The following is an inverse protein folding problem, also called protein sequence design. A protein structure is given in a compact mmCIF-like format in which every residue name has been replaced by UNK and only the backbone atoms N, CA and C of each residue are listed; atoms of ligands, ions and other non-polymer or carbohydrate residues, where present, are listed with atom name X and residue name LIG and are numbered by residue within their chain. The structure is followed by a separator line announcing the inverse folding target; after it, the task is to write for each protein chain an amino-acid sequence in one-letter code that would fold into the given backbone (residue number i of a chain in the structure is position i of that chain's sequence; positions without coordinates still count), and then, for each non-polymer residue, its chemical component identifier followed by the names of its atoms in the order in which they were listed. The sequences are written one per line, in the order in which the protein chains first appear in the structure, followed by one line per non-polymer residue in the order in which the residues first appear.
data_IF_670643410221
#
_entry.id   IF_670643410221
#
_cell.length_a   1.000
_cell.length_b   1.000
_cell.length_c   1.000
_cell.angle_alpha   90.00
_cell.angle_beta   90.00
_cell.angle_gamma   90.00
#
_symmetry.space_group_name_H-M   'P 1'
#
loop_
_entity.id
_entity.type
_entity.pdbx_description
1 polymer ?
#
# COMPACT_ATOMS: atom_id res chain seq x y z
N UNK A 1 8.63 13.46 15.24
CA UNK A 1 6.84 14.09 15.61
C UNK A 1 6.60 14.40 14.41
N UNK A 2 5.77 13.48 13.38
CA UNK A 2 5.34 13.95 11.71
C UNK A 2 4.12 15.35 11.93
N UNK A 3 3.67 16.31 12.45
CA UNK A 3 3.09 17.15 12.54
C UNK A 3 2.40 16.87 12.12
N UNK A 4 1.31 15.55 11.41
CA UNK A 4 0.14 15.58 10.90
C UNK A 4 -1.44 16.07 11.75
N UNK A 5 -2.14 17.36 10.99
CA UNK A 5 -3.34 17.25 11.31
C UNK A 5 -4.41 16.72 10.84
N UNK A 6 -4.34 15.96 10.14
CA UNK A 6 -5.58 14.62 9.70
C UNK A 6 -5.04 13.33 10.24
N UNK A 7 -4.93 13.14 11.55
CA UNK A 7 -4.25 12.54 12.58
C UNK A 7 -5.16 10.64 12.58
N UNK A 8 -6.57 11.28 11.80
CA UNK A 8 -7.72 10.11 12.32
C UNK A 8 -7.62 8.85 11.28
N UNK A 9 -7.36 9.71 10.10
CA UNK A 9 -6.58 8.79 9.50
C UNK A 9 -5.48 7.17 9.46
N UNK A 10 -4.75 7.26 10.62
CA UNK A 10 -4.17 6.73 10.82
C UNK A 10 -4.32 5.94 12.17
N UNK A 11 -2.84 4.59 12.34
CA UNK A 11 -3.05 4.30 13.90
C UNK A 11 -1.59 3.38 14.07
N UNK A 12 -1.29 3.10 15.13
CA UNK A 12 -0.02 2.04 15.74
C UNK A 12 -0.63 0.66 15.65
N UNK A 13 -0.01 -0.19 14.82
CA UNK A 13 -0.54 -1.94 14.66
C UNK A 13 0.48 -1.93 15.44
N UNK A 14 0.55 -3.40 16.01
CA UNK A 14 1.69 -3.97 16.56
C UNK A 14 1.52 -5.09 16.40
N UNK A 15 1.93 -6.46 16.47
CA UNK A 15 2.17 -7.80 16.18
C UNK A 15 2.09 -8.40 17.84
N UNK A 16 1.12 -9.33 18.77
CA UNK A 16 1.70 -9.79 19.08
C UNK A 16 2.37 -11.32 19.56
N UNK A 17 2.37 -11.75 20.73
CA UNK A 17 3.34 -13.47 20.60
C UNK A 17 2.13 -14.81 19.75
N UNK A 18 1.00 -14.56 20.00
CA UNK A 18 0.19 -15.28 18.89
C UNK A 18 0.31 -14.79 16.95
N UNK A 19 1.38 -13.91 17.08
CA UNK A 19 1.10 -13.27 15.69
C UNK A 19 0.00 -12.34 14.82
N UNK A 20 -0.53 -12.66 16.26
CA UNK A 20 -2.26 -11.29 15.39
C UNK A 20 -1.84 -10.00 15.76
N UNK A 21 -2.48 -9.03 14.45
CA UNK A 21 -2.03 -7.63 14.53
C UNK A 21 -3.41 -7.22 15.45
N UNK A 22 -2.52 -6.24 16.47
CA UNK A 22 -3.85 -5.15 17.07
C UNK A 22 -3.74 -3.68 16.50
N UNK A 23 -4.51 -3.34 16.63
CA UNK A 23 -4.29 -1.72 16.51
C UNK A 23 -4.02 -1.19 18.22
N UNK A 24 -3.29 0.31 18.07
CA UNK A 24 -3.06 0.41 19.69
C UNK A 24 -3.84 1.21 20.20
N UNK A 25 -4.83 1.11 21.36
CA UNK A 25 -5.72 1.72 21.93
C UNK A 25 -4.98 2.89 22.60
N UNK A 26 -5.09 4.55 22.36
CA UNK A 26 -4.36 5.37 22.88
C UNK A 26 -4.85 5.46 24.83
N UNK A 27 -6.02 4.99 24.64
CA UNK A 27 -7.02 5.39 25.90
C UNK A 27 -6.51 4.47 27.24
N UNK A 28 -5.66 3.65 26.66
CA UNK A 28 -4.85 2.38 27.48
C UNK A 28 -3.49 2.26 27.64
N UNK A 29 -3.11 2.19 28.53
CA UNK A 29 -1.36 1.90 28.83
C UNK A 29 -1.05 1.07 27.66
N UNK A 30 -0.11 1.24 27.12
CA UNK A 30 0.65 0.66 25.76
C UNK A 30 1.20 -0.43 26.55
N UNK A 31 2.00 -0.71 27.66
CA UNK A 31 2.49 -1.71 28.74
C UNK A 31 1.09 -3.01 28.65
N UNK A 32 0.35 -2.35 29.13
CA UNK A 32 -0.81 -3.19 29.32
C UNK A 32 -1.03 -4.04 27.80
N UNK A 33 -1.23 -3.82 27.03
CA UNK A 33 -1.62 -3.72 25.78
C UNK A 33 -0.51 -4.81 24.89
N UNK A 34 0.62 -4.26 25.23
CA UNK A 34 1.44 -4.84 24.80
C UNK A 34 2.23 -6.57 25.33
N UNK A 35 1.69 -7.18 25.17
CA UNK A 35 1.79 -8.66 26.00
C UNK A 35 3.51 -9.02 25.29
N UNK A 36 4.04 -8.51 24.76
CA UNK A 36 5.65 -9.40 23.73
C UNK A 36 6.53 -8.59 25.01
N UNK A 37 7.93 -9.34 24.91
CA UNK A 37 8.95 -8.76 25.79
C UNK A 37 9.79 -8.15 24.59
N UNK A 38 10.56 -7.32 24.80
CA UNK A 38 11.22 -6.16 24.01
C UNK A 38 12.36 -6.99 23.36
N UNK A 39 12.47 -6.42 21.99
CA UNK A 39 12.12 -4.97 21.49
C UNK A 39 10.25 -4.94 20.79
N UNK A 40 9.78 -3.88 21.51
CA UNK A 40 8.75 -3.93 20.93
C UNK A 40 8.79 -3.43 19.26
N UNK A 41 8.35 -4.35 18.39
CA UNK A 41 7.50 -3.62 17.03
C UNK A 41 6.36 -2.85 17.06
N UNK A 42 6.49 -1.76 16.49
CA UNK A 42 5.30 -1.28 16.26
C UNK A 42 5.35 -0.27 14.92
N UNK A 43 4.33 -0.33 14.07
CA UNK A 43 4.16 0.31 12.45
C UNK A 43 3.32 1.22 12.72
N UNK A 44 3.38 2.42 11.94
CA UNK A 44 2.82 3.15 11.64
C UNK A 44 2.27 2.93 10.44
N UNK A 45 0.32 3.07 10.27
CA UNK A 45 -0.29 2.25 9.32
C UNK A 45 -1.15 3.63 9.23
N UNK A 46 -2.08 3.37 7.68
CA UNK A 46 -3.52 4.13 7.53
C UNK A 46 -4.54 2.86 8.27
N UNK A 47 -5.04 3.28 9.19
CA UNK A 47 -6.59 2.78 9.70
C UNK A 47 -7.45 2.84 8.78
N UNK A 48 -8.02 3.93 8.14
CA UNK A 48 -9.15 4.47 7.41
C UNK A 48 -8.90 5.11 6.19
N UNK A 49 -8.74 4.34 5.02
CA UNK A 49 -8.62 4.90 3.86
C UNK A 49 -9.20 5.58 3.84
N UNK A 50 -9.39 6.94 2.96
CA UNK A 50 -10.00 8.20 2.19
C UNK A 50 -10.67 7.39 1.11
N UNK A 51 -12.31 8.03 0.89
CA UNK A 51 -12.87 7.63 -0.47
C UNK A 51 -12.15 7.95 -1.32
N UNK A 52 -12.03 9.50 -1.01
CA UNK A 52 -11.15 9.89 -2.04
C UNK A 52 -9.62 10.71 -1.57
N UNK A 53 -8.61 10.04 -2.02
CA UNK A 53 -7.43 10.75 -1.76
C UNK A 53 -6.86 12.07 -2.07
N UNK A 54 -7.51 12.29 -3.10
CA UNK A 54 -7.76 13.37 -3.80
C UNK A 54 -7.54 14.94 -3.00
N UNK A 55 -8.95 14.58 -1.88
CA UNK A 55 -9.68 15.21 -1.49
C UNK A 55 -8.73 15.76 0.05
N UNK A 56 -7.51 14.88 0.32
CA UNK A 56 -7.08 15.21 1.92
C UNK A 56 -6.03 16.60 1.39
N UNK A 57 -6.39 17.12 2.41
CA UNK A 57 -5.79 18.53 2.52
C UNK A 57 -4.37 18.82 2.82
N UNK A 58 -3.81 17.99 3.35
CA UNK A 58 -2.33 17.86 3.34
C UNK A 58 -1.61 17.02 2.67
N UNK A 59 -0.52 17.38 1.87
CA UNK A 59 0.47 16.53 1.29
C UNK A 59 1.26 15.61 1.84
N UNK A 60 1.32 15.94 3.06
CA UNK A 60 2.23 15.15 3.80
C UNK A 60 0.83 13.76 4.36
N UNK A 61 -0.08 14.19 4.65
CA UNK A 61 -1.27 13.06 4.62
C UNK A 61 -1.35 12.16 3.15
N UNK A 62 -1.62 12.81 2.25
CA UNK A 62 -1.51 11.96 0.45
C UNK A 62 -0.17 11.32 0.81
N UNK A 63 0.82 11.58 0.68
CA UNK A 63 1.87 10.95 0.69
C UNK A 63 2.40 9.77 1.49
N UNK A 64 1.64 10.24 2.94
CA UNK A 64 1.63 8.77 3.61
C UNK A 64 0.73 7.88 3.41
N UNK A 65 -0.35 8.13 2.88
CA UNK A 65 -1.46 6.85 2.64
C UNK A 65 -1.22 7.07 0.93
N UNK A 66 -0.54 7.39 0.07
CA UNK A 66 0.30 6.68 -1.02
C UNK A 66 1.68 5.48 -0.85
N UNK A 67 2.23 5.92 0.44
CA UNK A 67 3.35 5.31 1.21
C UNK A 67 2.18 3.84 1.47
N UNK A 68 1.37 4.01 1.83
CA UNK A 68 0.88 2.90 2.56
C UNK A 68 0.39 1.84 1.74
N UNK A 69 -0.25 2.58 0.54
CA UNK A 69 -1.21 1.92 -0.75
C UNK A 69 0.31 0.99 -1.74
N UNK A 70 1.37 1.78 -1.94
CA UNK A 70 2.81 1.14 -2.45
C UNK A 70 2.48 0.33 -1.64
N UNK A 71 3.11 -0.24 -0.26
CA UNK A 71 3.29 -1.33 0.63
C UNK A 71 2.03 -2.24 0.04
N UNK A 72 0.86 -1.96 0.35
CA UNK A 72 -0.37 -3.01 0.03
C UNK A 72 -0.29 -3.86 -1.68
N UNK A 73 0.21 -2.91 -2.90
CA UNK A 73 0.55 -3.60 -3.87
C UNK A 73 1.98 -4.15 -3.42
N UNK A 74 2.57 -4.15 -3.18
CA UNK A 74 3.90 -4.78 -3.00
C UNK A 74 3.70 -6.13 -2.00
N UNK A 75 2.76 -5.96 -1.26
CA UNK A 75 2.65 -7.28 -0.06
C UNK A 75 1.51 -8.30 -1.23
N UNK A 76 0.67 -7.62 -2.12
CA UNK A 76 -0.20 -8.51 -2.93
C UNK A 76 -1.66 -7.78 -2.36
N UNK A 77 -1.77 -7.20 -1.50
CA UNK A 77 -3.01 -6.56 -0.38
C UNK A 77 -3.90 -6.01 -1.48
N UNK A 78 -3.34 -5.51 -2.55
CA UNK A 78 -4.23 -4.61 -3.60
C UNK A 78 -3.95 -5.24 -4.73
N UNK A 79 -5.22 -5.99 -5.04
CA UNK A 79 -5.18 -6.68 -6.48
C UNK A 79 -5.59 -5.80 -7.31
N UNK A 80 -5.24 -6.20 -8.42
CA UNK A 80 -4.95 -5.46 -9.80
C UNK A 80 -4.85 -6.73 -11.41
N UNK A 81 -5.37 -6.18 -12.47
CA UNK A 81 -5.14 -6.59 -13.48
C UNK A 81 -3.37 -6.01 -13.76
N UNK A 82 -2.50 -6.89 -14.62
CA UNK A 82 -1.11 -6.79 -15.33
C UNK A 82 -1.39 -5.31 -15.61
N UNK A 83 -2.10 -4.74 -16.39
CA UNK A 83 -1.95 -3.31 -17.26
C UNK A 83 -2.08 -2.34 -15.60
N UNK A 84 -3.47 -2.41 -14.76
CA UNK A 84 -3.13 -1.49 -14.11
C UNK A 84 -1.77 -1.56 -13.00
N UNK A 85 -1.40 -2.91 -12.88
CA UNK A 85 0.06 -3.15 -12.06
C UNK A 85 0.98 -2.08 -13.04
N UNK A 86 1.07 -2.47 -14.28
CA UNK A 86 2.04 -1.37 -14.73
C UNK A 86 2.03 -0.24 -14.44
N UNK A 87 0.71 0.29 -14.43
CA UNK A 87 0.66 2.10 -14.47
C UNK A 87 0.56 2.17 -13.28
N UNK A 88 0.36 1.35 -12.45
CA UNK A 88 0.65 2.01 -10.84
C UNK A 88 2.39 1.73 -10.54
N UNK A 89 2.96 0.81 -11.21
CA UNK A 89 4.15 1.09 -10.50
C UNK A 89 5.16 1.97 -11.53
N UNK A 90 4.69 2.24 -12.63
CA UNK A 90 5.29 3.48 -13.38
C UNK A 90 5.19 4.37 -13.09
N UNK A 91 3.89 4.82 -11.73
CA UNK A 91 3.61 6.33 -11.27
C UNK A 91 4.75 6.11 -9.90
N UNK A 92 4.87 5.06 -9.15
CA UNK A 92 5.65 5.26 -8.31
C UNK A 92 6.81 5.09 -8.49
N UNK A 93 7.78 5.03 -9.89
CA UNK A 93 9.06 4.91 -10.74
C UNK A 93 8.96 6.86 -11.17
N UNK A 94 8.36 7.16 -11.80
CA UNK A 94 8.29 8.54 -11.69
C UNK A 94 8.29 9.72 -10.44
N UNK A 95 7.49 9.11 -9.50
CA UNK A 95 7.72 9.74 -8.20
C UNK A 95 9.13 9.60 -7.66
N UNK A 96 9.77 8.53 -7.84
CA UNK A 96 11.05 8.17 -6.96
C UNK A 96 12.33 8.78 -7.88
N UNK A 97 12.47 8.55 -9.29
CA UNK A 97 13.43 9.18 -10.19
C UNK A 97 13.42 10.27 -10.93
N UNK A 98 11.64 10.42 -10.75
CA UNK A 98 11.56 11.61 -11.88
C UNK A 98 11.56 11.22 -13.93
N UNK A 99 11.29 11.90 -14.53
CA UNK A 99 11.43 11.93 -15.86
C UNK A 99 12.60 11.13 -16.35
N UNK A 100 12.03 9.73 -17.60
CA UNK A 100 13.01 9.12 -18.50
C UNK A 100 14.09 10.20 -18.96
N UNK A 101 15.18 9.49 -18.23
CA UNK A 101 16.76 9.93 -19.37
C UNK A 101 17.48 8.85 -19.76
N UNK A 102 17.44 9.23 -21.02
CA UNK A 102 18.59 8.04 -22.12
C UNK A 102 19.95 7.45 -21.36
N UNK A 103 20.37 8.63 -21.06
CA UNK A 103 21.85 8.34 -20.32
C UNK A 103 21.87 7.80 -18.87
N UNK A 104 20.77 7.95 -17.92
CA UNK A 104 20.60 7.38 -16.57
C UNK A 104 19.80 6.04 -16.24
N UNK A 105 18.98 5.95 -17.60
CA UNK A 105 18.14 4.98 -17.40
C UNK A 105 17.99 3.61 -18.66
N UNK A 106 19.19 2.66 -18.88
CA UNK A 106 19.74 2.07 -19.40
C UNK A 106 18.14 0.57 -19.06
N UNK A 107 18.58 -0.24 -20.35
CA UNK A 107 17.50 -1.15 -20.62
C UNK A 107 17.26 -2.08 -18.93
N UNK A 108 16.05 -2.58 -19.06
CA UNK A 108 16.19 -3.22 -17.36
C UNK A 108 16.15 -2.55 -16.24
N UNK A 109 16.59 -0.86 -16.75
CA UNK A 109 16.61 0.08 -15.09
C UNK A 109 15.12 -0.53 -14.07
N UNK A 110 14.09 -0.46 -14.64
CA UNK A 110 13.18 -0.87 -13.58
C UNK A 110 13.05 -1.97 -12.63
N UNK A 111 13.83 -2.75 -13.21
CA UNK A 111 13.78 -4.18 -12.46
C UNK A 111 15.23 -4.15 -11.33
N UNK A 112 15.33 -2.81 -10.76
CA UNK A 112 16.01 -2.59 -9.94
C UNK A 112 15.09 -1.81 -8.65
N UNK A 113 13.73 -1.55 -8.99
CA UNK A 113 12.79 -1.26 -7.98
C UNK A 113 11.70 -2.42 -7.76
N UNK A 114 11.86 -3.10 -6.54
CA UNK A 114 11.16 -3.80 -5.80
C UNK A 114 9.53 -3.43 -5.94
N UNK A 115 9.14 -3.58 -7.18
CA UNK A 115 7.54 -2.67 -7.11
C UNK A 115 6.49 -4.30 -6.86
N UNK A 116 6.29 -4.75 -6.92
CA UNK A 116 5.85 -6.48 -6.47
C UNK A 116 6.93 -7.50 -6.32
N UNK A 117 6.54 -9.18 -5.24
CA UNK A 117 7.22 -9.81 -5.07
C UNK A 117 7.74 -10.94 -5.97
N UNK A 118 7.02 -10.52 -7.16
CA UNK A 118 6.90 -11.37 -8.87
C UNK A 118 6.96 -10.81 -9.24
N UNK A 119 8.32 -10.44 -10.38
CA UNK A 119 8.53 -9.93 -11.36
C UNK A 119 8.47 -10.40 -12.72
N UNK A 120 8.02 -9.77 -13.87
CA UNK A 120 8.03 -10.42 -14.90
C UNK A 120 8.54 -9.37 -16.19
N UNK A 121 9.89 -9.80 -17.09
CA UNK A 121 10.64 -9.08 -17.77
C UNK A 121 9.68 -8.53 -18.69
N UNK A 122 8.13 -8.83 -18.88
CA UNK A 122 6.54 -8.67 -19.79
C UNK A 122 6.36 -7.24 -19.03
N UNK A 123 6.53 -7.56 -17.77
CA UNK A 123 5.32 -6.37 -16.79
C UNK A 123 6.59 -5.13 -16.62
N UNK A 124 8.04 -5.27 -16.65
CA UNK A 124 8.82 -4.93 -16.66
C UNK A 124 9.20 -3.53 -17.88
N UNK A 125 9.28 -4.63 -19.17
CA UNK A 125 9.08 -3.59 -20.14
C UNK A 125 8.00 -2.90 -20.35
N UNK A 126 6.84 -3.10 -19.95
CA UNK A 126 5.45 -2.30 -20.21
C UNK A 126 5.96 -1.23 -19.23
N UNK A 127 6.34 -1.74 -17.89
CA UNK A 127 6.55 -0.02 -16.68
C UNK A 127 7.07 0.93 -17.39
N UNK A 128 8.74 0.60 -18.25
CA UNK A 128 9.43 1.12 -18.59
C UNK A 128 8.56 2.22 -19.74
N UNK A 129 7.91 1.50 -20.56
CA UNK A 129 7.59 2.25 -21.95
C UNK A 129 6.22 3.38 -20.99
N UNK A 130 5.41 2.74 -20.23
CA UNK A 130 4.40 3.99 -20.03
C UNK A 130 5.19 4.92 -19.44
N UNK A 131 6.27 4.51 -18.77
CA UNK A 131 7.31 5.60 -17.41
C UNK A 131 8.16 6.64 -18.59
N UNK A 132 8.52 5.83 -19.73
CA UNK A 132 9.11 7.37 -20.65
C UNK A 132 7.92 7.67 -21.82
N UNK A 133 6.83 7.47 -21.84
CA UNK A 133 5.84 7.76 -23.08
C UNK A 133 4.52 8.62 -22.63
N UNK A 134 4.38 8.28 -21.24
CA UNK A 134 3.14 8.77 -20.87
C UNK A 134 3.27 9.41 -19.26
N UNK A 135 4.27 9.18 -18.69
CA UNK A 135 4.43 10.14 -17.50
C UNK A 135 5.44 11.46 -17.79
N UNK A 136 6.04 11.78 -18.60
CA UNK A 136 6.99 12.33 -18.55
C UNK A 136 6.67 14.25 -18.41
N UNK A 137 7.19 14.66 -17.28
CA UNK A 137 6.82 16.51 -16.75
C UNK A 137 5.97 15.74 -16.05
N UNK A 138 5.81 14.82 -15.21
CA UNK A 138 4.85 14.51 -13.85
C UNK A 138 6.05 15.56 -12.92
N UNK A 139 5.79 15.92 -11.79
CA UNK A 139 6.28 15.96 -10.58
C UNK A 139 6.17 14.73 -9.64
N UNK A 140 7.13 14.66 -8.77
CA UNK A 140 6.73 13.28 -7.64
C UNK A 140 5.43 13.40 -7.22
N UNK A 141 4.84 14.66 -6.55
CA UNK A 141 3.45 14.71 -5.90
C UNK A 141 1.99 14.55 -6.86
N UNK A 142 2.76 15.19 -8.12
CA UNK A 142 1.46 14.47 -9.07
C UNK A 142 1.43 13.03 -9.61
N UNK A 143 2.38 12.51 -9.60
CA UNK A 143 2.49 10.72 -9.70
C UNK A 143 1.85 10.00 -8.47
N UNK A 144 2.35 10.47 -7.18
CA UNK A 144 1.84 10.30 -6.13
C UNK A 144 0.30 10.17 -6.16
N UNK A 145 -0.82 11.49 -6.53
CA UNK A 145 -1.91 12.01 -6.75
C UNK A 145 -2.77 11.05 -7.58
N UNK A 146 -2.05 11.01 -8.67
CA UNK A 146 -2.57 9.96 -10.05
C UNK A 146 -2.65 8.47 -10.02
N UNK A 147 -1.35 7.58 -9.04
CA UNK A 147 -1.41 6.53 -8.44
C UNK A 147 -2.44 6.29 -7.58
N UNK A 148 -2.90 7.51 -6.56
CA UNK A 148 -3.91 7.51 -5.33
C UNK A 148 -5.57 7.62 -6.35
N UNK A 149 -5.44 8.08 -7.24
CA UNK A 149 -6.28 8.20 -8.07
C UNK A 149 -6.73 6.99 -9.25
N UNK A 150 -5.77 6.32 -9.31
CA UNK A 150 -5.88 4.80 -9.87
C UNK A 150 -6.01 3.26 -8.81
N UNK A 151 -5.13 3.80 -7.46
CA UNK A 151 -5.64 3.02 -6.65
C UNK A 151 -7.08 2.47 -5.99
N UNK A 152 -7.44 3.93 -5.79
CA UNK A 152 -8.93 4.16 -5.34
C UNK A 152 -9.94 3.21 -6.36
N UNK A 153 -9.74 3.35 -7.25
CA UNK A 153 -11.26 2.57 -8.74
C UNK A 153 -10.62 1.12 -8.33
N UNK A 154 -9.83 0.54 -7.35
CA UNK A 154 -9.79 -1.09 -7.27
C UNK A 154 -10.56 -2.13 -6.06
N UNK A 155 -11.12 -2.57 -6.40
CA UNK A 155 -11.85 -3.19 -5.48
C UNK A 155 -11.46 -3.90 -4.09
N UNK A 156 -10.17 -3.89 -3.89
CA UNK A 156 -9.66 -4.19 -2.88
C UNK A 156 -8.86 -3.07 -2.29
N UNK A 157 -9.29 -1.90 -2.54
CA UNK A 157 -8.84 -0.41 -1.99
C UNK A 157 -8.96 -0.42 0.13
N UNK A 158 -8.13 -0.15 0.42
CA UNK A 158 -8.93 -0.03 1.68
C UNK A 158 -9.11 -1.20 2.31
N UNK A 159 -9.12 -2.76 1.61
CA UNK A 159 -9.21 -3.76 2.37
C UNK A 159 -8.11 -4.43 3.42
N UNK A 160 -8.63 -4.04 4.71
CA UNK A 160 -7.73 -5.53 5.44
C UNK A 160 -8.62 -6.71 5.69
N UNK A 161 -7.84 -7.56 5.45
CA UNK A 161 -8.02 -9.28 5.02
C UNK A 161 -7.57 -9.32 7.00
N UNK A 162 -9.24 -10.05 7.71
CA UNK A 162 -8.88 -10.60 8.67
C UNK A 162 -8.89 -11.84 8.43
N UNK A 163 -8.08 -12.88 8.66
CA UNK A 163 -8.13 -14.14 8.25
C UNK A 163 -9.06 -14.78 9.49
N UNK A 164 -10.08 -15.85 8.92
CA UNK A 164 -10.92 -16.60 9.71
C UNK A 164 -11.77 -18.02 9.44
N UNK A 165 -11.10 -18.40 10.74
CA UNK A 165 -10.75 -19.95 10.60
C UNK A 165 -12.57 -20.63 10.42
N UNK A 166 -12.86 -20.43 8.58
CA UNK A 166 -14.11 -21.22 8.55
C UNK A 166 -13.82 -22.49 8.32
N UNK A 167 -14.37 -23.43 8.66
CA UNK A 167 -14.80 -24.87 8.35
C UNK A 167 -14.82 -25.54 7.06
N UNK A 168 -14.33 -24.87 6.32
CA UNK A 168 -13.78 -24.54 4.34
C UNK A 168 -12.62 -24.12 4.01
N UNK A 169 -12.52 -24.35 3.04
CA UNK A 169 -10.76 -23.69 2.46
C UNK A 169 -11.29 -22.08 2.35
N UNK A 170 -10.26 -21.26 3.06
CA UNK A 170 -9.73 -20.19 3.09
C UNK A 170 -10.86 -18.77 2.86
N UNK A 171 -11.75 -18.84 3.17
CA UNK A 171 -12.27 -17.57 3.45
C UNK A 171 -11.97 -16.28 4.53
N UNK A 172 -11.60 -15.17 3.74
CA UNK A 172 -11.22 -14.29 4.85
C UNK A 172 -12.74 -13.13 4.62
N UNK A 173 -12.71 -12.54 5.88
CA UNK A 173 -13.76 -11.42 6.03
C UNK A 173 -12.83 -9.80 6.00
N UNK A 174 -13.13 -9.20 5.00
CA UNK A 174 -12.48 -7.48 4.60
C UNK A 174 -13.97 -6.56 5.45
N UNK A 175 -12.63 -5.76 6.37
CA UNK A 175 -13.24 -4.44 6.71
C UNK A 175 -13.12 -3.20 5.40
N UNK A 176 -14.12 -2.48 5.45
CA UNK A 176 -13.70 -1.64 4.10
C UNK A 176 -14.88 -0.59 4.93
N UNK A 177 -14.58 1.05 4.18
CA UNK A 177 -15.00 2.16 4.62
C UNK A 177 -16.90 2.44 4.28
N UNK A 178 -17.14 1.17 3.26
CA UNK A 178 -18.94 0.76 2.89
C UNK A 178 -19.20 -0.26 3.78
N UNK A 179 -18.29 -0.78 4.55
CA UNK A 179 -19.13 -1.88 5.35
C UNK A 179 -18.24 -3.19 5.60
N UNK A 180 -19.02 -4.41 5.72
CA UNK A 180 -18.82 -5.70 6.15
C UNK A 180 -18.63 -6.43 4.76
N UNK A 181 -17.88 -7.08 4.13
CA UNK A 181 -17.85 -7.99 2.61
C UNK A 181 -17.17 -9.28 3.10
N UNK A 182 -17.72 -9.81 2.60
CA UNK A 182 -17.14 -11.60 2.36
C UNK A 182 -16.48 -11.47 0.80
N UNK A 183 -15.06 -11.70 1.63
CA UNK A 183 -14.64 -12.12 -0.09
C UNK A 183 -13.36 -13.50 0.16
N UNK A 184 -13.64 -13.98 -1.37
CA UNK A 184 -12.54 -14.96 -1.32
C UNK A 184 -11.29 -15.01 -1.25
N UNK A 185 -10.20 -15.04 -0.10
CA UNK A 185 -9.07 -14.95 -1.02
C UNK A 185 -8.13 -16.18 -0.88
N UNK A 186 -7.31 -16.40 -1.36
CA UNK A 186 -6.97 -17.59 -0.62
C UNK A 186 -5.56 -17.03 -0.12
N UNK A 187 -5.49 -16.86 1.32
CA UNK A 187 -4.49 -16.35 2.16
C UNK A 187 -3.17 -17.01 2.18
N UNK A 188 -2.40 -16.40 1.19
CA UNK A 188 -1.01 -16.35 1.05
C UNK A 188 -0.71 -16.10 2.69
N UNK A 189 0.29 -16.80 3.58
CA UNK A 189 1.09 -16.37 4.57
C UNK A 189 2.35 -14.91 4.61
N UNK A 190 1.25 -14.03 4.40
CA UNK A 190 2.09 -12.40 4.47
C UNK A 190 3.21 -12.85 5.68
N UNK A 191 4.62 -12.71 4.18
CA UNK A 191 6.14 -12.92 5.28
C UNK A 191 6.29 -11.40 4.97
N UNK A 192 6.24 -10.69 6.41
CA UNK A 192 7.06 -9.85 7.43
C UNK A 192 7.81 -9.32 7.01
#
# INVERSE_FOLDING_TARGET
HLNLLEKDYFGIRFVDPDKQRHWLEFTKSVVKQMRAQPPFTMCFRVKFYPTDPAALKEEITRYLVFLQIKRDLYHGRLLCKTSDAALLAAYILQAEIGDYDPGKHPEGYSSKFQFFPKHSEKLERKIAEIHKSELSGQTPATSELNFLRKAQTLETYGVDPHPCKVSAPALCFALCGAGFGLFGFTCSPLVD
#
